data_IF_310445600460
#
_entry.id   IF_310445600460
#
_cell.length_a   1.000
_cell.length_b   1.000
_cell.length_c   1.000
_cell.angle_alpha   90.00
_cell.angle_beta   90.00
_cell.angle_gamma   90.00
#
_symmetry.space_group_name_H-M   'P 1'
#
loop_
_entity.id
_entity.type
_entity.pdbx_description
1 polymer ?
#
# COMPACT_ATOMS: atom_id res chain seq x y z
N UNK A 1 1.21 -8.18 16.43
CA UNK A 1 1.83 -6.90 15.52
C UNK A 1 2.17 -8.38 14.77
N UNK A 2 1.80 -8.09 13.19
CA UNK A 2 1.70 -8.90 12.15
C UNK A 2 3.35 -8.86 11.73
N UNK A 3 4.01 -7.90 11.24
CA UNK A 3 4.74 -7.90 10.66
C UNK A 3 6.40 -7.54 11.09
N UNK A 4 6.45 -9.23 11.90
CA UNK A 4 7.74 -9.39 12.41
C UNK A 4 8.53 -10.63 12.17
N UNK A 5 9.91 -10.85 12.59
CA UNK A 5 10.72 -12.17 12.15
C UNK A 5 9.97 -13.71 12.24
N UNK A 6 9.32 -13.67 13.33
CA UNK A 6 8.47 -14.74 14.05
C UNK A 6 7.41 -15.37 13.25
N UNK A 7 6.57 -14.43 12.54
CA UNK A 7 5.64 -14.05 11.51
C UNK A 7 5.88 -14.84 10.14
N UNK A 8 6.91 -14.13 9.51
CA UNK A 8 7.77 -14.54 8.43
C UNK A 8 8.19 -15.73 8.66
N UNK A 9 8.65 -16.46 9.65
CA UNK A 9 9.27 -17.34 9.78
C UNK A 9 7.97 -18.32 9.65
N UNK A 10 6.80 -18.19 10.60
CA UNK A 10 6.08 -19.43 10.65
C UNK A 10 5.24 -19.31 9.39
N UNK A 11 5.34 -18.00 8.48
CA UNK A 11 4.45 -18.63 7.13
C UNK A 11 5.74 -19.11 6.05
N UNK A 12 7.21 -19.39 6.55
CA UNK A 12 7.85 -19.91 5.53
C UNK A 12 7.50 -21.60 5.86
N UNK A 13 6.85 -21.76 6.96
CA UNK A 13 7.08 -22.94 7.95
C UNK A 13 5.69 -23.79 6.85
N UNK A 14 5.18 -22.72 6.85
CA UNK A 14 3.61 -23.53 6.20
C UNK A 14 3.54 -23.30 4.85
N UNK A 15 4.44 -22.57 4.02
CA UNK A 15 4.95 -22.58 2.85
C UNK A 15 5.94 -24.43 2.38
N UNK A 16 6.68 -24.50 3.51
CA UNK A 16 7.27 -25.77 3.24
C UNK A 16 6.25 -27.18 3.76
N UNK A 17 5.13 -27.27 4.31
CA UNK A 17 4.75 -28.26 4.87
C UNK A 17 3.44 -28.42 3.44
N UNK A 18 3.29 -27.48 2.77
CA UNK A 18 2.14 -27.44 1.48
C UNK A 18 3.18 -27.18 0.02
N UNK A 19 4.79 -28.04 0.22
CA UNK A 19 5.18 -27.69 -0.90
C UNK A 19 5.19 -26.58 -2.04
N UNK A 20 5.31 -25.33 -1.82
CA UNK A 20 5.03 -24.58 -2.50
C UNK A 20 6.84 -24.65 -2.88
N UNK A 21 5.93 -24.16 -4.36
CA UNK A 21 7.18 -25.02 -5.35
C UNK A 21 7.53 -22.42 -6.26
N UNK A 22 8.53 -22.77 -7.18
CA UNK A 22 9.04 -21.90 -7.57
C UNK A 22 7.53 -21.16 -8.84
N UNK A 23 6.92 -22.45 -9.05
CA UNK A 23 6.01 -21.54 -9.98
C UNK A 23 4.37 -21.61 -8.96
N UNK A 24 4.69 -21.24 -8.19
CA UNK A 24 3.56 -21.09 -7.12
C UNK A 24 3.21 -19.29 -6.87
N UNK A 25 2.39 -18.88 -5.97
CA UNK A 25 2.38 -17.78 -5.68
C UNK A 25 1.44 -17.03 -4.42
N UNK A 26 2.29 -16.24 -3.69
CA UNK A 26 1.60 -15.59 -2.56
C UNK A 26 0.49 -14.45 -2.94
N UNK A 27 -0.71 -14.70 -2.61
CA UNK A 27 -1.75 -13.81 -2.65
C UNK A 27 -2.03 -13.14 -1.34
N UNK A 28 -2.22 -12.05 -1.28
CA UNK A 28 -2.26 -11.01 -0.21
C UNK A 28 -3.68 -10.47 0.01
N UNK A 29 -3.95 -10.73 1.02
CA UNK A 29 -5.44 -9.91 0.71
C UNK A 29 -5.33 -9.09 2.51
N UNK A 30 -5.48 -7.76 2.35
CA UNK A 30 -5.39 -6.88 4.02
C UNK A 30 -4.97 -5.61 3.05
N UNK A 31 -4.26 -4.62 4.25
CA UNK A 31 -3.62 -3.35 4.33
C UNK A 31 -2.50 -3.39 4.37
N UNK A 32 -1.42 -2.53 3.81
CA UNK A 32 -0.26 -2.11 4.12
C UNK A 32 0.61 -3.31 4.85
N UNK A 33 0.70 -3.47 6.01
CA UNK A 33 1.06 -4.73 7.21
C UNK A 33 0.91 -5.71 6.20
N UNK A 34 -0.30 -6.37 5.56
CA UNK A 34 -0.07 -7.35 5.17
C UNK A 34 0.51 -7.93 3.65
N UNK A 35 0.64 -6.54 3.28
CA UNK A 35 1.11 -6.58 1.45
C UNK A 35 2.48 -6.67 1.53
N UNK A 36 3.03 -5.40 3.07
CA UNK A 36 4.96 -5.81 2.73
C UNK A 36 4.98 -7.20 3.70
N UNK A 37 4.51 -7.50 4.56
CA UNK A 37 5.04 -9.33 4.88
C UNK A 37 5.17 -10.11 4.05
N UNK A 38 3.57 -10.24 3.15
CA UNK A 38 3.57 -11.53 2.37
C UNK A 38 4.20 -11.23 1.16
N UNK A 39 4.45 -9.61 0.57
CA UNK A 39 5.61 -9.33 -0.22
C UNK A 39 7.23 -9.40 0.29
N UNK A 40 7.68 -9.55 1.54
CA UNK A 40 8.81 -10.24 1.98
C UNK A 40 8.93 -11.61 2.38
N UNK A 41 7.95 -12.28 2.41
CA UNK A 41 7.85 -13.85 2.05
C UNK A 41 8.36 -14.50 0.67
N UNK A 42 7.07 -13.93 -0.12
CA UNK A 42 7.47 -14.01 -1.34
C UNK A 42 8.59 -13.72 -1.73
N UNK A 43 9.29 -12.60 -1.36
CA UNK A 43 10.91 -12.59 -1.70
C UNK A 43 12.07 -13.39 -1.68
N UNK A 44 11.75 -13.75 -0.12
CA UNK A 44 13.16 -14.81 0.35
C UNK A 44 12.51 -16.22 0.21
N UNK A 45 11.04 -16.08 0.10
CA UNK A 45 11.24 -17.85 -0.15
C UNK A 45 11.54 -18.56 -1.69
N UNK A 46 12.24 -19.53 -1.39
CA UNK A 46 12.88 -20.26 -2.60
C UNK A 46 13.90 -18.97 -3.46
N UNK A 47 14.10 -18.20 -2.61
CA UNK A 47 15.04 -16.70 -4.01
C UNK A 47 14.42 -16.20 -4.63
N UNK A 48 12.49 -15.96 -4.31
CA UNK A 48 11.74 -15.06 -4.89
C UNK A 48 10.83 -16.26 -5.92
N UNK A 49 9.82 -15.93 -5.26
CA UNK A 49 8.17 -16.32 -6.20
C UNK A 49 7.31 -15.12 -6.35
N UNK A 50 6.51 -15.51 -7.15
CA UNK A 50 5.32 -14.11 -7.68
C UNK A 50 4.26 -13.74 -6.45
N UNK A 51 3.96 -12.97 -6.45
CA UNK A 51 3.04 -12.56 -5.22
C UNK A 51 2.03 -11.38 -6.23
N UNK A 52 0.80 -11.44 -6.05
CA UNK A 52 -0.43 -10.54 -5.96
C UNK A 52 -0.84 -10.00 -4.90
N UNK A 53 -1.20 -8.62 -4.80
CA UNK A 53 -1.74 -7.88 -4.25
C UNK A 53 -3.41 -7.46 -4.28
N UNK A 54 -3.95 -7.74 -3.08
CA UNK A 54 -5.52 -7.31 -3.13
C UNK A 54 -5.45 -6.57 -1.91
N UNK A 55 -5.29 -4.97 -1.85
CA UNK A 55 -5.45 -4.21 -1.31
C UNK A 55 -6.45 -4.35 -0.49
N UNK A 56 -6.83 -4.24 0.99
CA UNK A 56 -8.20 -3.47 1.41
C UNK A 56 -8.65 -2.52 2.07
N UNK A 57 -7.23 -1.57 1.83
CA UNK A 57 -7.22 -0.50 2.89
C UNK A 57 -7.32 0.47 1.50
N UNK A 58 -7.53 1.92 1.62
CA UNK A 58 -7.02 2.97 0.88
C UNK A 58 -5.96 3.19 0.64
N UNK A 59 -5.02 3.53 1.60
CA UNK A 59 -3.42 3.50 2.19
C UNK A 59 -2.74 2.07 0.98
N UNK A 60 -3.11 0.79 1.40
CA UNK A 60 -2.24 -0.12 0.66
C UNK A 60 -2.71 0.17 -0.68
N UNK A 61 -4.16 0.75 -1.37
CA UNK A 61 -4.21 1.02 -2.95
C UNK A 61 -3.13 1.71 -3.47
N UNK A 62 -3.17 2.90 -2.99
CA UNK A 62 -2.59 4.31 -3.46
C UNK A 62 -1.16 4.05 -3.13
N UNK A 63 -0.63 3.31 -1.95
CA UNK A 63 0.37 3.65 -1.50
C UNK A 63 1.57 2.08 -1.69
N UNK A 64 0.65 1.28 -0.41
CA UNK A 64 1.37 -0.07 -0.20
C UNK A 64 1.93 -0.72 -1.20
N UNK A 65 1.05 -1.01 -1.50
CA UNK A 65 0.87 -2.32 -2.78
C UNK A 65 1.88 -1.82 -3.98
N UNK A 66 1.86 -0.64 -4.36
CA UNK A 66 2.35 -0.50 -5.40
C UNK A 66 3.98 -0.46 -5.02
N UNK A 67 4.54 -0.67 -5.84
CA UNK A 67 6.10 0.15 -5.81
C UNK A 67 6.86 -0.99 -5.66
N UNK A 68 6.56 -2.46 -5.11
CA UNK A 68 7.62 -3.42 -4.24
C UNK A 68 8.51 -3.27 -3.32
N UNK A 69 8.32 -2.24 -2.19
CA UNK A 69 8.72 -2.21 -1.03
C UNK A 69 7.63 -3.05 -0.78
N UNK A 70 8.75 -3.70 0.61
CA UNK A 70 8.44 -5.04 1.72
C UNK A 70 8.82 -5.17 2.57
N UNK A 71 8.90 -5.28 3.65
CA UNK A 71 9.69 -5.94 4.86
C UNK A 71 8.45 -6.31 5.95
N UNK A 72 9.53 -6.50 7.22
CA UNK A 72 8.94 -6.34 8.58
C UNK A 72 10.09 -5.43 9.39
N UNK A 73 9.58 -5.06 10.52
CA UNK A 73 10.05 -4.57 11.95
C UNK A 73 10.52 -5.20 12.63
N UNK A 74 11.81 -4.57 13.14
CA UNK A 74 12.91 -5.47 14.20
C UNK A 74 11.91 -4.32 15.72
N UNK A 75 13.06 -5.01 16.73
CA UNK A 75 12.96 -4.26 17.95
C UNK A 75 13.45 -2.84 17.79
N UNK A 76 14.11 -2.29 16.72
CA UNK A 76 15.31 -1.13 16.87
C UNK A 76 14.07 -0.48 15.60
N UNK A 77 13.09 -0.79 14.92
CA UNK A 77 12.80 -0.39 14.01
C UNK A 77 11.46 -0.16 12.90
N UNK A 78 11.46 0.41 12.32
CA UNK A 78 9.66 -0.28 11.51
C UNK A 78 10.48 -0.11 10.21
N UNK A 79 10.26 -1.20 9.32
CA UNK A 79 10.97 -2.03 7.73
C UNK A 79 11.71 -1.80 7.40
N UNK A 80 12.98 -1.84 8.87
CA UNK A 80 14.60 -2.03 8.48
C UNK A 80 14.78 -3.26 7.58
N UNK A 81 14.06 -4.41 7.81
CA UNK A 81 14.54 -5.31 7.17
C UNK A 81 13.53 -5.72 6.05
N UNK A 82 13.89 -5.79 5.14
CA UNK A 82 13.09 -5.81 3.20
C UNK A 82 13.88 -6.06 2.07
N UNK A 83 13.12 -6.18 1.44
CA UNK A 83 13.86 -6.49 -0.09
C UNK A 83 12.37 -5.49 -1.30
N UNK A 84 13.30 -4.55 -2.14
CA UNK A 84 12.54 -4.69 -3.68
C UNK A 84 12.04 -5.53 -4.15
N UNK A 85 10.67 -6.56 -4.20
CA UNK A 85 10.08 -7.25 -4.66
C UNK A 85 8.86 -7.07 -5.01
N UNK A 86 8.51 -6.12 -6.79
CA UNK A 86 7.57 -6.35 -7.70
C UNK A 86 6.45 -7.08 -7.09
N UNK A 87 5.02 -6.90 -7.50
CA UNK A 87 4.09 -7.87 -7.66
C UNK A 87 4.01 -7.96 -9.27
N UNK A 88 3.26 -9.50 -9.13
CA UNK A 88 3.18 -10.03 -10.78
C UNK A 88 1.91 -9.09 -11.22
N UNK A 89 0.91 -8.17 -9.55
CA UNK A 89 -0.11 -7.75 -10.05
C UNK A 89 -0.94 -7.17 -8.83
N UNK A 90 -1.36 -6.03 -9.12
CA UNK A 90 -1.86 -5.54 -7.65
C UNK A 90 -3.46 -5.48 -8.42
N UNK A 91 -4.59 -6.02 -7.72
CA UNK A 91 -6.02 -5.74 -7.36
C UNK A 91 -6.82 -5.13 -6.57
N UNK A 92 -6.81 -3.82 -6.96
CA UNK A 92 -7.77 -2.69 -6.24
C UNK A 92 -8.96 -3.04 -6.53
N UNK A 93 -9.77 -3.76 -5.58
CA UNK A 93 -11.26 -3.73 -5.71
C UNK A 93 -11.90 -3.08 -4.69
N UNK A 94 -12.28 -1.49 -5.11
CA UNK A 94 -13.08 -0.91 -4.27
C UNK A 94 -13.95 -1.08 -3.37
N UNK A 95 -14.63 -2.12 -3.67
CA UNK A 95 -15.64 -2.55 -2.87
C UNK A 95 -15.31 -3.05 -1.24
N UNK A 96 -14.30 -3.08 -1.16
CA UNK A 96 -13.11 -3.77 -0.02
C UNK A 96 -13.48 -2.10 0.84
N UNK A 97 -13.31 -0.96 0.03
CA UNK A 97 -13.81 0.18 1.19
C UNK A 97 -14.83 0.39 1.99
N UNK A 98 -15.93 -0.22 1.25
CA UNK A 98 -17.68 0.16 1.81
C UNK A 98 -17.10 -0.88 3.51
N UNK A 99 -16.42 -1.59 3.98
CA UNK A 99 -16.22 -1.92 5.13
C UNK A 99 -15.24 -1.07 5.99
N UNK A 100 -14.20 -0.64 5.36
CA UNK A 100 -13.16 0.59 5.73
C UNK A 100 -13.39 1.59 6.99
N UNK A 101 -12.94 1.37 7.95
CA UNK A 101 -13.34 2.36 8.62
C UNK A 101 -12.67 3.71 8.62
N UNK A 102 -13.52 4.83 8.75
CA UNK A 102 -13.79 6.83 8.90
C UNK A 102 -11.81 6.53 8.93
N UNK A 103 -11.21 6.15 9.94
CA UNK A 103 -10.00 6.30 10.25
C UNK A 103 -8.81 6.13 9.31
N UNK A 104 -9.24 4.89 9.04
CA UNK A 104 -8.11 4.05 8.28
C UNK A 104 -8.53 4.89 6.52
N UNK A 105 -9.90 5.07 6.25
CA UNK A 105 -9.80 5.83 5.44
C UNK A 105 -9.01 7.42 5.31
N UNK A 106 -9.27 8.00 5.86
CA UNK A 106 -9.02 9.36 6.20
C UNK A 106 -7.04 9.13 6.39
N UNK A 107 -7.07 8.04 6.76
CA UNK A 107 -5.47 7.63 7.10
C UNK A 107 -4.95 7.29 5.42
N UNK A 108 -5.43 7.04 4.93
CA UNK A 108 -5.12 6.51 3.08
C UNK A 108 -5.10 7.93 2.26
N UNK A 109 -6.21 8.77 3.20
CA UNK A 109 -6.18 9.93 2.34
C UNK A 109 -4.59 11.02 1.90
N UNK A 110 -4.27 10.41 3.25
CA UNK A 110 -2.81 11.46 3.35
C UNK A 110 -1.96 11.19 2.52
N UNK A 111 -1.80 9.78 2.05
CA UNK A 111 -1.08 9.34 1.03
C UNK A 111 -1.61 10.64 -0.81
N UNK A 112 -3.15 10.23 -0.94
CA UNK A 112 -3.55 10.37 -2.26
C UNK A 112 -3.31 12.54 -2.36
N UNK A 113 -3.19 12.91 -1.00
CA UNK A 113 -2.93 14.27 -1.01
C UNK A 113 -1.82 14.63 -1.07
N UNK A 114 -0.49 13.92 -0.45
CA UNK A 114 0.53 14.06 -0.96
C UNK A 114 0.78 13.90 -2.54
N UNK A 115 0.44 12.87 -2.99
CA UNK A 115 -0.03 12.48 -4.34
C UNK A 115 0.09 13.67 -5.26
N UNK A 116 -0.91 14.55 -4.51
CA UNK A 116 -1.46 16.02 -5.26
C UNK A 116 -0.53 16.65 -5.30
N UNK A 117 0.25 17.06 -4.14
CA UNK A 117 1.22 17.93 -3.81
C UNK A 117 2.60 17.67 -4.63
N UNK A 118 2.78 16.85 -4.95
CA UNK A 118 3.81 16.47 -5.64
C UNK A 118 3.77 15.62 -7.18
N UNK A 119 2.45 16.00 -7.58
CA UNK A 119 2.72 15.82 -9.07
C UNK A 119 1.06 15.67 -10.08
N UNK A 120 0.04 15.64 -9.20
CA UNK A 120 -1.18 16.03 -10.02
C UNK A 120 -1.92 16.73 -9.22
N UNK A 121 -2.29 18.12 -9.29
CA UNK A 121 -3.29 18.98 -8.74
C UNK A 121 -4.37 18.79 -8.92
N UNK A 122 -5.04 17.90 -9.88
CA UNK A 122 -6.30 17.65 -10.24
C UNK A 122 -6.96 17.17 -9.12
N UNK A 123 -5.93 16.31 -7.67
CA UNK A 123 -5.98 15.45 -6.97
C UNK A 123 -6.46 16.41 -5.65
N UNK A 124 -5.51 17.33 -5.72
CA UNK A 124 -6.11 18.91 -4.72
C UNK A 124 -7.56 19.52 -5.39
N UNK A 125 -7.75 19.32 -6.36
CA UNK A 125 -9.05 19.87 -6.66
C UNK A 125 -10.26 19.23 -6.20
N UNK A 126 -10.13 17.47 -6.63
CA UNK A 126 -11.08 16.79 -6.49
C UNK A 126 -10.96 16.79 -4.67
N UNK A 127 -10.13 16.34 -3.96
CA UNK A 127 -10.16 16.67 -2.46
C UNK A 127 -11.38 17.72 -1.90
N UNK A 128 -10.90 19.26 -2.74
CA UNK A 128 -11.24 20.04 -2.21
C UNK A 128 -12.93 20.48 -2.30
N UNK A 129 -13.44 20.03 -3.76
CA UNK A 129 -14.54 20.12 -4.61
C UNK A 129 -15.15 19.11 -3.39
N UNK A 130 -14.99 18.22 -2.83
CA UNK A 130 -15.72 16.86 -2.60
C UNK A 130 -15.68 16.66 -0.50
N UNK A 131 -15.19 17.48 -0.19
CA UNK A 131 -15.00 17.35 1.08
C UNK A 131 -15.30 17.30 2.37
N UNK A 132 -16.41 17.60 1.92
CA UNK A 132 -17.82 17.14 3.14
C UNK A 132 -17.93 15.50 2.57
N UNK A 133 -18.31 15.48 1.68
CA UNK A 133 -18.23 14.11 1.15
C UNK A 133 -17.40 13.05 1.85
N UNK A 134 -15.73 13.35 1.52
CA UNK A 134 -14.88 12.58 1.71
C UNK A 134 -14.36 12.45 3.49
N UNK A 135 -14.94 13.30 3.99
CA UNK A 135 -14.43 13.45 5.47
C UNK A 135 -16.25 12.59 6.21
N UNK A 136 -17.07 12.85 5.95
CA UNK A 136 -18.08 11.76 6.40
C UNK A 136 -17.88 10.35 6.01
N UNK A 137 -16.75 10.06 5.40
CA UNK A 137 -16.86 8.00 5.17
C UNK A 137 -17.04 7.35 6.37
N UNK A 138 -17.99 6.22 5.91
CA UNK A 138 -18.30 6.08 6.98
C UNK A 138 -18.96 6.49 8.08
N UNK A 139 -19.90 7.50 8.06
CA UNK A 139 -20.46 8.38 8.82
C UNK A 139 -21.93 8.07 8.38
N UNK A 140 -22.23 7.63 6.70
CA UNK A 140 -23.30 8.13 6.28
C UNK A 140 -23.14 7.22 4.93
N UNK A 141 -24.65 7.02 4.78
CA UNK A 141 -24.12 6.24 3.26
C UNK A 141 -23.18 6.87 2.18
N UNK A 142 -22.13 6.19 1.50
CA UNK A 142 -21.28 6.54 0.15
C UNK A 142 -22.38 6.66 -0.90
N UNK A 143 -22.27 7.96 -1.34
CA UNK A 143 -23.16 8.37 -2.46
C UNK A 143 -22.32 7.83 -3.60
N UNK A 144 -22.95 7.49 -5.14
CA UNK A 144 -22.25 6.90 -6.51
C UNK A 144 -21.51 7.92 -6.56
N UNK A 145 -21.86 9.05 -6.50
CA UNK A 145 -21.00 10.23 -6.75
C UNK A 145 -19.62 10.49 -6.22
N UNK A 146 -19.83 9.81 -4.70
CA UNK A 146 -18.78 9.91 -4.05
C UNK A 146 -17.34 8.77 -4.16
N UNK A 147 -18.32 7.56 -4.74
CA UNK A 147 -17.80 6.10 -5.19
C UNK A 147 -17.05 6.98 -6.68
N UNK A 148 -17.07 7.70 -7.27
CA UNK A 148 -16.56 8.11 -8.49
C UNK A 148 -15.63 8.99 -8.03
N UNK A 149 -15.72 9.50 -7.73
CA UNK A 149 -14.60 10.30 -6.68
C UNK A 149 -13.29 9.59 -6.24
N UNK A 150 -13.81 8.87 -5.70
CA UNK A 150 -12.87 7.52 -4.87
C UNK A 150 -11.96 6.68 -6.17
N UNK A 151 -12.82 6.28 -7.08
CA UNK A 151 -12.06 5.66 -8.14
C UNK A 151 -10.89 6.47 -8.65
N UNK A 152 -11.55 7.80 -8.64
CA UNK A 152 -10.80 8.86 -9.89
C UNK A 152 -9.45 8.81 -9.12
N UNK A 153 -9.73 9.37 -7.66
CA UNK A 153 -8.42 9.94 -6.62
C UNK A 153 -7.67 8.47 -6.35
N UNK A 154 -7.63 7.88 -6.37
CA UNK A 154 -7.51 6.10 -6.33
C UNK A 154 -6.39 5.84 -7.98
N UNK A 155 -6.86 5.72 -8.82
CA UNK A 155 -6.50 5.92 -10.46
C UNK A 155 -5.12 6.82 -10.43
N UNK A 156 -5.40 7.93 -10.17
CA UNK A 156 -4.68 9.17 -10.36
C UNK A 156 -3.33 8.87 -9.31
N UNK A 157 -3.84 8.48 -8.18
CA UNK A 157 -3.02 7.95 -7.10
C UNK A 157 -1.92 7.03 -7.62
N UNK A 158 -2.16 5.89 -8.26
CA UNK A 158 -1.27 4.95 -8.66
C UNK A 158 -0.94 5.56 -9.55
N UNK A 159 -1.33 6.00 -10.59
CA UNK A 159 -0.71 6.45 -12.19
C UNK A 159 0.49 7.34 -11.80
N UNK A 160 0.70 8.31 -11.03
CA UNK A 160 1.72 8.56 -10.29
C UNK A 160 2.86 7.57 -9.73
N UNK A 161 2.42 6.74 -8.97
CA UNK A 161 3.06 6.08 -7.98
C UNK A 161 3.73 5.42 -9.13
N UNK A 162 3.02 4.52 -10.03
CA UNK A 162 3.81 3.26 -11.22
C UNK A 162 4.34 3.87 -11.89
N UNK A 163 4.28 5.81 -12.46
CA UNK A 163 5.19 6.31 -13.04
C UNK A 163 6.86 6.55 -12.45
N UNK A 164 6.40 7.29 -11.10
CA UNK A 164 7.99 7.40 -10.49
C UNK A 164 8.56 5.95 -9.69
N UNK A 165 8.01 5.01 -9.84
CA UNK A 165 8.56 3.65 -9.11
C UNK A 165 9.23 3.35 -10.93
N UNK A 166 8.22 3.26 -11.95
CA UNK A 166 8.54 2.52 -13.27
C UNK A 166 10.22 3.43 -13.65
N UNK A 167 10.65 4.80 -13.43
CA UNK A 167 11.29 5.53 -13.58
C UNK A 167 12.55 4.96 -12.70
N UNK A 168 12.36 4.99 -11.31
CA UNK A 168 13.17 4.80 -9.98
C UNK A 168 12.55 3.59 -9.13
N UNK A 169 13.01 2.26 -9.58
CA UNK A 169 12.58 1.45 -8.41
C UNK A 169 13.31 1.41 -7.11
N UNK A 170 14.61 1.43 -7.36
CA UNK A 170 15.67 1.50 -6.13
C UNK A 170 15.59 2.71 -5.47
N UNK A 171 15.10 3.76 -5.39
CA UNK A 171 15.15 4.84 -4.74
C UNK A 171 16.50 5.42 -4.97
N UNK A 172 17.48 5.95 -5.98
CA UNK A 172 18.37 6.22 -6.73
C UNK A 172 17.97 7.51 -6.62
N UNK A 173 16.82 8.17 -7.48
CA UNK A 173 16.86 9.71 -6.69
C UNK A 173 15.10 10.28 -6.84
N UNK A 174 14.82 10.00 -7.98
CA UNK A 174 13.57 10.54 -8.26
C UNK A 174 12.44 10.06 -7.48
N UNK A 175 12.50 8.82 -6.98
CA UNK A 175 11.55 8.27 -6.43
C UNK A 175 11.77 8.59 -4.42
N UNK A 176 12.54 9.54 -4.46
CA UNK A 176 12.62 10.38 -3.23
C UNK A 176 11.53 11.18 -3.22
N UNK A 177 10.65 11.97 -3.86
CA UNK A 177 9.27 12.83 -3.74
C UNK A 177 8.43 12.06 -3.10
N UNK A 178 7.98 11.00 -3.01
CA UNK A 178 7.35 9.96 -2.40
C UNK A 178 7.56 10.09 -1.03
N UNK A 179 8.34 10.24 -0.55
CA UNK A 179 8.66 10.55 0.94
C UNK A 179 8.22 12.58 1.79
N UNK A 180 7.88 13.19 0.64
CA UNK A 180 7.13 14.24 1.33
C UNK A 180 6.27 13.79 2.44
N UNK A 181 6.49 14.49 3.03
CA UNK A 181 5.70 14.77 4.79
C UNK A 181 6.30 13.70 5.71
N UNK A 182 7.04 12.36 4.80
CA UNK A 182 8.24 11.68 5.52
C UNK A 182 9.24 11.65 6.64
N UNK A 183 9.64 12.86 6.34
CA UNK A 183 10.73 13.37 7.56
C UNK A 183 10.61 13.78 8.71
N UNK A 184 9.58 14.33 8.88
CA UNK A 184 8.46 14.42 10.67
C UNK A 184 7.97 13.25 10.89
N UNK A 185 6.84 12.72 10.03
CA UNK A 185 6.26 11.29 10.41
C UNK A 185 6.60 10.72 11.49
N UNK A 186 8.57 10.21 11.34
CA UNK A 186 8.72 9.36 12.44
C UNK A 186 8.25 9.51 13.76
N UNK A 187 8.66 10.91 13.65
CA UNK A 187 8.76 11.84 15.78
C UNK A 187 7.57 12.01 15.68
N UNK A 188 6.54 12.09 15.18
CA UNK A 188 5.03 12.45 15.68
C UNK A 188 4.20 10.98 15.92
N UNK A 189 4.52 9.96 14.80
CA UNK A 189 3.75 8.37 15.13
C UNK A 189 4.26 7.42 16.10
N UNK A 190 5.04 7.87 17.17
CA UNK A 190 5.98 7.26 18.20
C UNK A 190 4.60 6.91 19.46
#
# INVERSE_FOLDING_TARGET
EAKTAEVAAFLWGVLGQLDFTRTDAVVTVGGGATTDLGGFVAATWLRGIRVVHVPTTLLAMVDAAVGGKTGINTAEGKNLVGSFHPPAGVLCDLAALESLGRWDFVAGMAEVVKTGFIADERILELVEEHADALSAWGTRPTTDETWAVVAELVERSIAVKARVVGEDLKEAGLREILNYGHTLRPAVEL
#
